data_IF_408365492442
#
_entry.id   IF_408365492442
#
_cell.length_a   1.000
_cell.length_b   1.000
_cell.length_c   1.000
_cell.angle_alpha   90.00
_cell.angle_beta   90.00
_cell.angle_gamma   90.00
#
_symmetry.space_group_name_H-M   'P 1'
#
loop_
_entity.id
_entity.type
_entity.pdbx_description
1 polymer ?
#
# COMPACT_ATOMS: atom_id res chain seq x y z
N UNK A 1 -17.48 -3.15 42.20
CA UNK A 1 -18.38 -3.10 40.85
C UNK A 1 -17.03 -3.56 39.77
N UNK A 2 -17.75 -4.55 39.05
CA UNK A 2 -16.76 -5.22 38.09
C UNK A 2 -17.33 -3.99 37.32
N UNK A 3 -15.80 -3.69 36.28
CA UNK A 3 -16.15 -2.54 35.24
C UNK A 3 -17.05 -3.81 34.22
N UNK A 4 -17.63 -3.42 33.58
CA UNK A 4 -17.85 -4.17 32.48
C UNK A 4 -17.14 -4.20 31.40
N UNK A 5 -15.98 -5.27 31.67
CA UNK A 5 -15.06 -6.11 30.42
C UNK A 5 -16.04 -6.47 29.29
N UNK A 6 -16.21 -5.69 28.18
CA UNK A 6 -16.46 -6.22 26.98
C UNK A 6 -15.29 -6.73 26.65
N UNK A 7 -15.78 -7.85 25.55
CA UNK A 7 -14.78 -8.69 25.16
C UNK A 7 -14.09 -8.16 24.46
N UNK A 8 -12.60 -8.06 24.24
CA UNK A 8 -11.82 -7.47 22.70
C UNK A 8 -12.34 -7.67 21.39
N UNK A 9 -12.87 -8.89 21.21
CA UNK A 9 -13.77 -9.12 19.63
C UNK A 9 -14.92 -7.86 19.91
N UNK A 10 -15.67 -7.41 20.86
CA UNK A 10 -16.52 -6.33 20.40
C UNK A 10 -15.96 -4.88 20.39
N UNK A 11 -14.22 -4.75 21.26
CA UNK A 11 -13.86 -3.68 20.55
C UNK A 11 -13.21 -3.23 19.55
N UNK A 12 -12.61 -4.46 18.63
CA UNK A 12 -12.28 -4.36 17.87
C UNK A 12 -13.03 -4.73 16.39
N UNK A 13 -13.96 -5.37 16.59
CA UNK A 13 -15.08 -5.26 15.67
C UNK A 13 -15.77 -3.28 15.45
N UNK A 14 -16.05 -2.57 16.67
CA UNK A 14 -16.45 -1.81 16.95
C UNK A 14 -15.47 -0.73 16.11
N UNK A 15 -14.59 -1.35 16.27
CA UNK A 15 -13.13 -0.35 15.68
C UNK A 15 -12.86 -0.22 14.26
N UNK A 16 -12.94 -2.00 13.65
CA UNK A 16 -13.06 -1.98 12.30
C UNK A 16 -14.67 -0.94 11.42
N UNK A 17 -15.73 -1.26 12.35
CA UNK A 17 -16.72 -0.67 11.87
C UNK A 17 -16.49 0.66 11.77
N UNK A 18 -16.01 1.53 12.83
CA UNK A 18 -15.89 2.67 13.05
C UNK A 18 -14.98 3.70 11.42
N UNK A 19 -13.63 2.32 11.37
CA UNK A 19 -13.29 3.00 10.43
C UNK A 19 -13.57 2.57 9.24
N UNK A 20 -14.10 2.22 8.41
CA UNK A 20 -14.93 1.71 7.58
C UNK A 20 -15.89 3.06 7.83
N UNK A 21 -16.86 3.63 8.13
CA UNK A 21 -17.18 4.49 8.32
C UNK A 21 -16.78 5.72 7.87
N UNK A 22 -15.63 5.86 8.57
CA UNK A 22 -14.98 7.03 8.82
C UNK A 22 -14.42 7.62 7.29
N UNK A 23 -13.48 6.24 7.32
CA UNK A 23 -13.66 6.25 5.29
C UNK A 23 -14.59 6.24 4.04
N UNK A 24 -15.12 5.84 4.37
CA UNK A 24 -16.48 6.21 3.68
C UNK A 24 -17.03 7.91 3.68
N UNK A 25 -16.59 8.44 4.84
CA UNK A 25 -17.20 10.19 4.98
C UNK A 25 -15.90 10.62 4.49
N UNK A 26 -14.57 10.03 4.02
CA UNK A 26 -13.38 10.91 3.81
C UNK A 26 -12.81 11.47 5.01
N UNK A 27 -13.26 11.00 6.75
CA UNK A 27 -12.15 11.59 7.63
C UNK A 27 -11.24 10.83 7.59
N UNK A 28 -10.17 10.89 8.04
CA UNK A 28 -8.82 9.81 7.57
C UNK A 28 -8.34 10.03 8.94
N UNK A 29 -8.54 11.11 9.57
CA UNK A 29 -8.08 11.51 11.26
C UNK A 29 -8.80 10.53 11.99
N UNK A 30 -10.18 10.43 12.04
CA UNK A 30 -10.73 9.91 12.82
C UNK A 30 -10.37 8.21 12.47
N UNK A 31 -11.00 8.12 11.10
CA UNK A 31 -10.36 6.74 11.44
C UNK A 31 -9.12 6.01 11.29
N UNK A 32 -8.02 6.99 11.48
CA UNK A 32 -6.71 6.29 11.77
C UNK A 32 -6.30 6.08 12.99
N UNK A 33 -7.07 7.22 14.01
CA UNK A 33 -7.57 7.15 15.50
C UNK A 33 -7.92 5.80 15.83
N UNK A 34 -9.11 5.45 15.00
CA UNK A 34 -10.03 3.96 15.29
C UNK A 34 -9.18 2.42 14.73
N UNK A 35 -8.56 2.88 14.00
CA UNK A 35 -7.16 1.82 13.30
C UNK A 35 -6.09 1.61 14.39
N UNK A 36 -5.52 2.78 15.05
CA UNK A 36 -4.45 3.08 16.04
C UNK A 36 -5.17 2.28 17.07
N UNK A 37 -6.16 2.64 17.93
CA UNK A 37 -6.93 1.90 19.15
C UNK A 37 -7.34 0.33 19.00
N UNK A 38 -7.95 0.34 18.14
CA UNK A 38 -7.51 -0.89 17.19
C UNK A 38 -6.68 -2.48 17.19
N UNK A 39 -5.16 -2.06 15.88
CA UNK A 39 -3.81 -2.28 16.26
C UNK A 39 -3.15 -2.70 18.06
N UNK A 40 -3.43 -1.56 18.83
CA UNK A 40 -3.45 -1.37 20.34
C UNK A 40 -3.57 -2.49 21.17
N UNK A 41 -5.37 -2.70 21.00
CA UNK A 41 -6.11 -3.71 21.52
C UNK A 41 -6.06 -5.69 20.78
N UNK A 42 -5.62 -5.60 19.85
CA UNK A 42 -4.76 -6.67 19.17
C UNK A 42 -3.53 -6.75 19.72
N UNK A 43 -1.79 -5.89 20.20
CA UNK A 43 -1.03 -6.00 20.88
C UNK A 43 -1.21 -6.51 21.94
N UNK A 44 -2.26 -5.81 22.69
CA UNK A 44 -2.58 -6.65 24.07
C UNK A 44 -2.95 -7.64 24.27
N UNK A 45 -3.89 -7.80 23.09
CA UNK A 45 -4.58 -9.26 23.73
C UNK A 45 -3.53 -10.69 23.10
N UNK A 46 -2.56 -9.82 22.35
CA UNK A 46 -1.73 -10.94 22.17
C UNK A 46 -0.61 -11.32 23.04
N UNK A 47 -0.12 -10.34 23.47
CA UNK A 47 0.81 -9.84 25.05
C UNK A 47 0.08 -11.04 25.94
N UNK A 48 -1.55 -10.71 26.12
CA UNK A 48 -2.10 -11.75 27.48
C UNK A 48 -2.11 -13.15 27.01
N UNK A 49 -2.46 -13.45 25.67
CA UNK A 49 -1.98 -14.88 25.58
C UNK A 49 -1.22 -15.33 25.66
N UNK A 50 -0.28 -14.63 24.73
CA UNK A 50 1.55 -15.02 25.76
C UNK A 50 1.74 -15.62 27.07
N UNK A 51 1.21 -14.70 27.77
CA UNK A 51 1.89 -14.87 29.32
C UNK A 51 0.73 -15.96 29.57
N UNK A 52 -0.70 -16.05 29.50
CA UNK A 52 -1.71 -16.95 29.92
C UNK A 52 -1.21 -18.49 29.06
N UNK A 53 -0.69 -18.77 28.10
CA UNK A 53 -0.48 -19.50 27.12
C UNK A 53 1.21 -19.82 26.76
N UNK A 54 2.24 -19.96 27.45
CA UNK A 54 3.68 -19.40 27.05
C UNK A 54 4.25 -20.91 26.12
N UNK A 55 3.26 -22.09 26.03
CA UNK A 55 3.62 -23.35 25.40
C UNK A 55 3.01 -23.79 24.16
N UNK A 56 1.74 -22.94 24.03
CA UNK A 56 1.02 -23.09 22.74
C UNK A 56 1.49 -22.20 21.62
N UNK A 57 3.07 -22.32 21.24
CA UNK A 57 3.39 -21.86 20.05
C UNK A 57 3.84 -23.13 19.21
N UNK A 58 4.07 -24.58 20.27
CA UNK A 58 4.48 -25.61 19.25
C UNK A 58 3.34 -26.32 19.05
N UNK A 59 1.96 -26.26 19.20
CA UNK A 59 0.98 -26.79 19.21
C UNK A 59 -0.18 -26.50 18.70
N UNK A 60 -0.86 -26.36 17.34
CA UNK A 60 -1.58 -26.10 16.88
C UNK A 60 -2.26 -27.77 16.81
N UNK A 61 -2.83 -27.78 18.08
CA UNK A 61 -4.22 -28.97 18.27
C UNK A 61 -5.09 -28.48 18.34
N UNK A 62 -6.62 -28.35 17.04
CA UNK A 62 -7.61 -28.57 17.30
C UNK A 62 -8.64 -27.24 17.70
N UNK A 63 -8.63 -26.39 17.13
CA UNK A 63 -9.38 -25.48 16.13
C UNK A 63 -10.69 -25.22 17.39
N UNK A 64 -10.80 -24.22 17.88
CA UNK A 64 -12.20 -23.18 17.64
C UNK A 64 -11.20 -22.07 17.03
N UNK A 65 -12.14 -21.77 15.37
CA UNK A 65 -11.66 -20.56 14.96
C UNK A 65 -11.46 -19.47 15.83
N UNK A 66 -10.58 -18.93 16.04
CA UNK A 66 -10.25 -17.49 16.46
C UNK A 66 -10.83 -16.44 15.91
N UNK A 67 -11.87 -15.91 16.21
CA UNK A 67 -12.26 -14.37 15.50
C UNK A 67 -11.12 -13.62 15.12
N UNK A 68 -10.35 -13.37 16.63
CA UNK A 68 -9.28 -12.24 16.51
C UNK A 68 -8.53 -12.71 15.41
N UNK A 69 -7.96 -14.03 15.81
CA UNK A 69 -6.39 -14.14 14.81
C UNK A 69 -7.11 -14.25 13.41
N UNK A 70 -7.84 -15.07 13.19
CA UNK A 70 -8.27 -15.86 11.90
C UNK A 70 -9.58 -14.72 10.82
N UNK A 71 -9.80 -13.50 11.27
CA UNK A 71 -10.37 -12.83 10.88
C UNK A 71 -10.45 -11.23 11.19
N UNK A 72 -9.92 -10.59 12.41
CA UNK A 72 -9.68 -9.42 13.04
C UNK A 72 -8.68 -9.34 12.50
N UNK A 73 -7.58 -9.58 12.65
CA UNK A 73 -5.95 -8.89 12.82
C UNK A 73 -5.90 -9.59 11.14
N UNK A 74 -6.44 -9.92 10.65
CA UNK A 74 -5.77 -9.76 8.95
C UNK A 74 -6.60 -8.74 8.88
N UNK A 75 -7.71 -8.40 8.69
CA UNK A 75 -8.87 -7.06 8.95
C UNK A 75 -7.44 -5.64 9.19
N UNK A 76 -7.18 -5.63 10.03
CA UNK A 76 -6.32 -4.37 10.70
C UNK A 76 -4.96 -4.79 9.79
N UNK A 77 -4.54 -5.52 9.72
CA UNK A 77 -3.11 -5.48 8.94
C UNK A 77 -3.34 -5.03 7.38
N UNK A 78 -4.67 -5.41 6.75
CA UNK A 78 -4.63 -4.49 5.41
C UNK A 78 -4.96 -2.92 5.70
N UNK A 79 -5.81 -3.13 6.66
CA UNK A 79 -6.37 -1.44 6.91
C UNK A 79 -4.92 -0.50 7.16
N UNK A 80 -3.96 -0.98 7.64
CA UNK A 80 -2.98 -0.65 8.71
C UNK A 80 -1.69 -0.39 7.46
N UNK A 81 -1.77 -1.02 6.18
CA UNK A 81 -0.50 -0.82 4.86
C UNK A 81 -1.06 0.86 4.20
N UNK A 82 -2.60 0.93 4.58
CA UNK A 82 -3.39 2.53 3.80
C UNK A 82 -2.75 3.34 4.67
N UNK A 83 -3.23 3.18 6.18
CA UNK A 83 -2.76 4.33 7.43
C UNK A 83 -1.49 4.81 6.91
N UNK A 84 0.04 4.03 6.88
CA UNK A 84 1.03 4.05 7.07
C UNK A 84 1.39 4.62 5.36
N UNK A 85 0.44 4.64 4.44
CA UNK A 85 0.96 5.04 2.85
C UNK A 85 0.83 6.91 3.41
N UNK A 86 -0.17 7.08 4.34
CA UNK A 86 -0.69 8.24 4.45
C UNK A 86 0.03 8.79 5.78
N UNK A 87 1.29 8.32 5.66
CA UNK A 87 2.19 9.02 6.90
C UNK A 87 1.81 8.49 8.75
N UNK A 88 0.76 7.45 8.53
CA UNK A 88 0.87 7.27 10.34
C UNK A 88 1.49 5.92 10.75
N UNK A 89 2.39 6.28 11.67
CA UNK A 89 3.49 5.65 12.75
C UNK A 89 2.79 4.37 13.09
N UNK A 90 2.19 3.16 12.29
CA UNK A 90 1.83 2.18 12.72
C UNK A 90 2.65 1.13 13.85
N UNK A 91 3.52 1.47 13.55
CA UNK A 91 4.73 0.79 14.33
C UNK A 91 5.15 1.16 15.78
N UNK A 92 4.51 2.20 15.93
CA UNK A 92 4.34 2.83 17.43
C UNK A 92 3.16 1.65 18.26
N UNK A 93 2.35 1.23 17.45
CA UNK A 93 1.31 0.39 18.27
C UNK A 93 1.04 -0.89 18.06
N UNK A 94 1.52 -1.45 17.03
CA UNK A 94 2.14 -2.80 15.88
C UNK A 94 3.30 -3.58 16.07
N UNK A 95 4.05 -4.64 16.29
CA UNK A 95 5.14 -4.91 15.60
C UNK A 95 4.65 -5.87 14.82
N UNK A 96 5.26 -4.85 13.31
CA UNK A 96 5.54 -4.96 11.73
C UNK A 96 6.69 -6.23 11.74
N UNK A 97 7.01 -7.48 11.49
CA UNK A 97 7.75 -8.45 11.48
C UNK A 97 8.45 -8.28 10.07
N UNK A 98 10.10 -7.93 9.79
CA UNK A 98 10.89 -7.68 8.60
C UNK A 98 10.93 -9.73 8.29
N UNK A 99 10.55 -10.10 7.32
CA UNK A 99 10.96 -10.80 6.75
C UNK A 99 12.39 -11.49 6.22
N UNK A 100 12.89 -12.92 6.28
CA UNK A 100 13.87 -13.28 6.01
C UNK A 100 14.11 -13.99 4.68
N UNK A 101 14.92 -14.08 3.61
CA UNK A 101 14.49 -14.75 2.40
C UNK A 101 14.12 -16.10 2.91
N UNK A 102 15.01 -17.07 3.60
CA UNK A 102 14.76 -18.32 3.95
C UNK A 102 13.43 -18.52 4.38
N UNK A 103 12.64 -17.86 5.00
CA UNK A 103 11.23 -17.72 5.51
C UNK A 103 10.44 -18.59 4.34
N UNK A 104 10.86 -18.10 3.19
CA UNK A 104 10.21 -18.19 1.76
C UNK A 104 10.22 -19.83 1.27
N UNK A 105 11.74 -20.41 1.58
CA UNK A 105 11.87 -21.79 0.58
C UNK A 105 11.10 -22.53 1.96
N UNK A 106 11.39 -22.28 3.50
CA UNK A 106 10.92 -23.13 4.48
C UNK A 106 9.07 -23.72 4.23
N UNK A 107 8.44 -22.63 3.44
CA UNK A 107 6.61 -22.67 3.86
C UNK A 107 6.77 -23.92 2.68
N UNK A 108 5.12 -24.46 3.09
CA UNK A 108 4.59 -25.17 1.68
C UNK A 108 3.88 -23.75 0.88
N UNK A 109 4.27 -23.92 -0.36
CA UNK A 109 4.45 -22.80 -1.10
C UNK A 109 2.52 -22.89 -1.77
N UNK A 110 1.63 -22.75 -0.98
CA UNK A 110 0.22 -23.17 -1.82
C UNK A 110 0.01 -21.52 -2.09
N UNK A 111 -1.06 -21.20 -2.98
CA UNK A 111 -1.95 -19.91 -3.13
C UNK A 111 -2.38 -19.16 -1.58
N UNK A 112 -2.82 -20.05 -0.83
CA UNK A 112 -3.14 -19.28 0.81
C UNK A 112 -1.55 -18.56 0.83
N UNK A 113 -0.53 -19.47 1.12
CA UNK A 113 0.61 -19.18 1.32
C UNK A 113 1.12 -18.02 1.07
N UNK A 114 0.90 -18.05 -0.50
CA UNK A 114 1.97 -17.13 -1.21
C UNK A 114 0.89 -15.62 -0.69
N UNK A 115 -0.39 -15.72 -0.58
CA UNK A 115 -1.29 -14.48 -0.24
C UNK A 115 -0.96 -14.06 1.35
N UNK A 116 -0.78 -14.95 1.97
CA UNK A 116 -0.61 -14.63 3.41
C UNK A 116 0.78 -13.84 3.46
N UNK A 117 1.33 -14.21 3.10
CA UNK A 117 3.04 -13.94 2.67
C UNK A 117 3.47 -12.80 2.03
N UNK A 118 2.79 -12.34 1.28
CA UNK A 118 2.70 -11.80 0.29
C UNK A 118 2.35 -10.13 1.25
N UNK A 119 1.63 -10.40 2.04
CA UNK A 119 0.94 -9.31 2.78
C UNK A 119 1.93 -9.22 4.20
N UNK A 120 2.49 -9.60 4.67
CA UNK A 120 3.60 -9.83 5.40
C UNK A 120 4.68 -9.05 4.77
N UNK A 121 5.26 -9.49 3.77
CA UNK A 121 5.92 -8.89 3.32
C UNK A 121 6.36 -7.08 2.50
N UNK A 122 4.92 -6.83 2.10
CA UNK A 122 4.19 -5.73 1.80
C UNK A 122 4.56 -4.85 3.20
N UNK A 123 3.78 -5.47 4.13
CA UNK A 123 3.73 -4.66 5.65
C UNK A 123 5.54 -3.87 5.61
N UNK A 124 6.14 -4.74 5.75
CA UNK A 124 7.75 -4.56 5.81
C UNK A 124 7.92 -3.35 5.19
N UNK A 125 7.70 -3.91 3.74
CA UNK A 125 8.43 -2.94 2.42
C UNK A 125 7.60 -1.34 3.15
N UNK A 126 5.99 -1.18 3.25
CA UNK A 126 5.73 -0.35 3.41
C UNK A 126 6.17 0.77 4.22
N UNK A 127 6.24 0.02 5.87
CA UNK A 127 6.97 0.30 6.72
C UNK A 127 8.67 1.38 6.70
N UNK A 128 9.44 0.60 5.76
CA UNK A 128 10.81 0.99 5.12
C UNK A 128 10.69 2.03 4.07
N UNK A 129 9.46 2.43 3.33
CA UNK A 129 8.96 3.16 2.61
C UNK A 129 8.80 4.32 3.32
N UNK A 130 8.09 4.36 4.37
CA UNK A 130 7.60 5.34 5.44
C UNK A 130 9.24 6.13 6.13
N UNK A 131 9.73 5.39 6.64
CA UNK A 131 10.85 5.46 7.32
C UNK A 131 12.25 6.03 6.32
N UNK A 132 12.39 5.54 5.41
CA UNK A 132 13.13 6.46 4.54
C UNK A 132 12.54 7.47 3.77
N UNK A 133 11.44 7.81 3.85
CA UNK A 133 11.05 9.02 3.19
C UNK A 133 10.77 10.02 4.13
N UNK A 134 10.65 9.65 5.47
CA UNK A 134 10.91 10.46 6.68
C UNK A 134 11.91 11.02 6.28
N UNK A 135 13.33 9.82 6.43
CA UNK A 135 14.86 10.72 6.26
C UNK A 135 14.75 11.48 5.60
N UNK A 136 14.20 11.10 3.66
CA UNK A 136 14.18 12.19 3.40
C UNK A 136 13.53 13.32 3.32
N UNK A 137 12.37 13.52 3.55
CA UNK A 137 12.06 15.02 4.13
C UNK A 137 12.55 15.62 5.16
N UNK A 138 13.10 14.84 6.09
CA UNK A 138 14.14 15.57 6.86
C UNK A 138 15.18 15.71 6.44
N UNK A 139 15.87 15.37 5.47
CA UNK A 139 17.28 16.09 4.71
C UNK A 139 18.18 15.29 5.57
N UNK A 140 17.80 13.55 6.37
CA UNK A 140 18.83 12.88 6.98
C UNK A 140 18.96 12.23 5.98
N UNK A 141 20.59 11.94 5.71
CA UNK A 141 21.20 10.76 4.99
C UNK A 141 20.56 9.49 5.67
N UNK A 142 20.48 9.01 4.66
CA UNK A 142 20.21 6.90 4.64
C UNK A 142 21.63 6.79 5.23
N UNK A 143 21.82 5.92 5.91
CA UNK A 143 22.89 5.15 6.45
C UNK A 143 23.19 3.88 6.40
N UNK A 144 24.30 2.98 6.56
CA UNK A 144 24.30 1.54 6.33
C UNK A 144 23.19 0.65 6.61
N UNK A 145 22.57 0.37 8.01
CA UNK A 145 21.34 -0.30 8.35
C UNK A 145 20.03 0.05 7.34
N UNK A 146 19.72 1.33 6.68
CA UNK A 146 18.80 1.53 5.31
C UNK A 146 18.97 1.29 4.30
N UNK A 147 20.28 0.78 4.04
CA UNK A 147 20.85 -0.11 2.56
C UNK A 147 20.74 -1.85 2.83
N UNK A 148 20.95 -1.84 4.22
CA UNK A 148 20.96 -3.65 4.22
C UNK A 148 19.76 -3.37 4.27
N UNK A 149 18.59 -2.67 4.91
CA UNK A 149 17.40 -3.34 4.98
C UNK A 149 17.00 -3.46 3.68
N UNK A 150 17.05 -2.22 2.91
CA UNK A 150 16.47 -2.50 1.22
C UNK A 150 17.12 -3.73 0.44
N UNK A 151 18.48 -4.17 0.75
CA UNK A 151 19.14 -5.41 0.07
C UNK A 151 18.05 -6.58 0.32
N UNK A 152 18.28 -6.60 1.98
CA UNK A 152 17.00 -7.63 2.68
C UNK A 152 16.02 -7.91 1.93
N UNK A 153 14.96 -6.79 1.64
CA UNK A 153 13.74 -6.74 1.48
C UNK A 153 13.47 -6.92 0.10
N UNK A 154 15.04 -6.51 -0.52
CA UNK A 154 14.85 -6.82 -2.43
C UNK A 154 15.19 -7.99 -2.30
N UNK A 155 16.12 -8.71 -1.61
CA UNK A 155 15.84 -10.36 -1.80
C UNK A 155 14.75 -11.00 -1.40
N UNK A 156 14.29 -10.74 0.06
CA UNK A 156 12.98 -11.04 0.10
C UNK A 156 11.83 -11.52 -0.98
N UNK A 157 11.20 -9.95 -1.80
CA UNK A 157 10.81 -9.82 -3.11
C UNK A 157 11.16 -10.58 -3.96
N UNK A 158 12.81 -11.01 -4.28
CA UNK A 158 13.12 -11.83 -5.44
C UNK A 158 12.47 -13.35 -5.13
N UNK A 159 13.05 -13.71 -3.89
CA UNK A 159 12.73 -15.17 -3.99
C UNK A 159 11.01 -15.53 -3.36
N UNK A 160 10.55 -14.78 -2.69
CA UNK A 160 9.01 -14.44 -2.81
C UNK A 160 8.85 -14.93 -3.91
N UNK A 161 8.76 -14.22 -5.72
CA UNK A 161 8.35 -14.01 -6.41
C UNK A 161 8.92 -15.32 -7.48
N UNK A 162 10.25 -15.78 -7.24
CA UNK A 162 10.79 -17.32 -7.92
C UNK A 162 9.98 -18.44 -7.23
N UNK A 163 9.43 -18.39 -5.79
CA UNK A 163 8.43 -19.38 -5.19
C UNK A 163 7.21 -19.14 -5.76
N UNK A 164 6.49 -18.41 -5.82
CA UNK A 164 5.42 -18.11 -6.60
C UNK A 164 5.28 -18.13 -8.51
N UNK A 165 6.43 -18.37 -9.03
CA UNK A 165 6.65 -18.55 -10.59
C UNK A 165 6.20 -20.32 -10.32
N UNK A 166 7.28 -20.75 -9.39
CA UNK A 166 7.51 -22.28 -9.35
C UNK A 166 6.15 -22.97 -9.22
N UNK A 167 5.54 -22.27 -8.12
CA UNK A 167 4.11 -22.62 -7.80
C UNK A 167 2.93 -22.57 -9.08
N UNK A 168 2.89 -21.25 -9.64
CA UNK A 168 2.09 -21.42 -10.92
C UNK A 168 2.50 -22.22 -12.37
N UNK A 169 3.57 -22.90 -12.04
CA UNK A 169 4.43 -23.53 -13.27
C UNK A 169 3.70 -24.83 -12.86
N UNK A 170 3.60 -25.32 -11.58
CA UNK A 170 3.45 -26.41 -11.13
C UNK A 170 1.94 -26.94 -11.44
N UNK A 171 1.24 -25.92 -11.96
CA UNK A 171 -0.04 -26.56 -11.70
C UNK A 171 -0.84 -25.65 -12.53
N UNK A 172 -2.03 -25.88 -13.02
CA UNK A 172 -2.85 -24.82 -13.61
C UNK A 172 -3.83 -24.24 -13.08
N UNK A 173 -4.03 -22.64 -12.66
CA UNK A 173 -4.81 -22.29 -11.96
C UNK A 173 -5.94 -21.82 -12.91
N UNK A 174 -7.39 -21.66 -12.41
CA UNK A 174 -8.03 -21.08 -13.07
C UNK A 174 -9.21 -20.16 -12.61
N UNK A 175 -10.02 -19.62 -13.34
CA UNK A 175 -11.21 -18.73 -13.11
C UNK A 175 -10.61 -18.15 -11.69
N UNK A 176 -11.23 -17.81 -10.19
CA UNK A 176 -10.64 -16.67 -9.68
C UNK A 176 -9.20 -17.16 -8.93
N UNK A 177 -8.95 -18.31 -8.78
CA UNK A 177 -7.94 -18.46 -8.70
C UNK A 177 -6.21 -17.89 -9.54
N UNK A 178 -6.39 -17.64 -10.86
CA UNK A 178 -5.87 -16.99 -11.70
C UNK A 178 -5.98 -15.53 -11.68
N UNK A 179 -6.80 -14.88 -10.85
CA UNK A 179 -7.16 -13.44 -11.00
C UNK A 179 -6.25 -13.08 -9.32
N UNK A 180 -6.54 -13.85 -8.88
CA UNK A 180 -5.80 -13.70 -7.42
C UNK A 180 -4.41 -13.88 -7.13
N UNK A 181 -3.67 -14.81 -8.35
CA UNK A 181 -2.46 -15.15 -8.95
C UNK A 181 -1.80 -13.41 -9.53
N UNK A 182 -2.94 -12.91 -9.94
CA UNK A 182 -2.73 -11.66 -11.20
C UNK A 182 -2.37 -10.44 -9.84
N UNK A 183 -3.62 -10.65 -9.18
CA UNK A 183 -3.48 -9.12 -8.14
C UNK A 183 -2.26 -9.52 -7.24
N UNK A 184 -1.88 -10.62 -6.78
CA UNK A 184 -0.63 -10.76 -6.18
C UNK A 184 0.73 -10.59 -6.56
N UNK A 185 0.61 -10.40 -8.39
CA UNK A 185 1.66 -10.16 -9.24
C UNK A 185 1.49 -8.68 -9.16
N UNK A 186 0.64 -7.66 -9.19
CA UNK A 186 0.00 -6.65 -9.35
C UNK A 186 0.89 -5.55 -7.61
N UNK A 187 0.48 -6.45 -6.48
CA UNK A 187 0.85 -5.75 -5.53
C UNK A 187 2.59 -6.31 -5.30
N UNK A 188 2.86 -7.30 -5.85
CA UNK A 188 4.38 -7.61 -5.83
C UNK A 188 5.32 -6.53 -7.01
N UNK A 189 4.95 -6.23 -8.04
CA UNK A 189 5.37 -5.88 -8.59
C UNK A 189 5.50 -3.78 -8.44
N UNK A 190 4.66 -3.37 -7.85
CA UNK A 190 4.34 -2.20 -7.05
C UNK A 190 5.17 -1.83 -5.83
N UNK A 191 5.34 -2.71 -5.18
CA UNK A 191 5.93 -3.60 -3.87
C UNK A 191 7.71 -2.95 -4.26
N UNK A 192 8.29 -4.02 -5.01
CA UNK A 192 9.38 -4.10 -5.74
C UNK A 192 9.92 -2.50 -6.33
N UNK A 193 8.66 -1.74 -7.01
CA UNK A 193 9.55 -0.70 -7.92
C UNK A 193 9.84 0.13 -6.67
N UNK A 194 8.85 -0.04 -5.99
CA UNK A 194 9.36 0.90 -4.42
C UNK A 194 10.73 0.86 -3.86
N UNK A 195 10.37 -0.52 -2.99
CA UNK A 195 12.18 -0.80 -2.79
C UNK A 195 13.38 -0.76 -3.79
N UNK A 196 12.84 -0.82 -4.60
CA UNK A 196 14.51 -1.01 -5.48
C UNK A 196 14.65 0.83 -5.87
N UNK A 197 13.59 2.16 -5.38
CA UNK A 197 13.87 3.17 -5.04
C UNK A 197 14.44 4.26 -4.03
N UNK A 198 13.89 3.08 -3.02
CA UNK A 198 14.15 3.93 -1.89
C UNK A 198 14.92 4.70 -1.44
N UNK A 199 15.91 4.36 -1.87
CA UNK A 199 17.33 4.93 -1.58
C UNK A 199 17.87 6.46 -2.23
N UNK A 200 16.72 6.66 -3.07
CA UNK A 200 16.90 8.11 -3.79
C UNK A 200 15.87 9.06 -3.99
N UNK A 201 16.03 9.96 -3.59
CA UNK A 201 15.22 11.55 -3.74
C UNK A 201 14.80 11.92 -5.11
N UNK A 202 15.77 10.96 -5.85
CA UNK A 202 15.83 11.64 -7.48
C UNK A 202 14.19 10.24 -8.05
N UNK A 203 13.58 10.75 -9.07
CA UNK A 203 12.56 9.91 -9.46
C UNK A 203 12.78 9.14 -10.79
N UNK A 204 13.77 9.86 -11.83
CA UNK A 204 14.48 8.81 -12.69
C UNK A 204 15.02 7.66 -12.42
N UNK A 205 15.36 7.25 -11.40
CA UNK A 205 15.39 5.72 -11.35
C UNK A 205 14.68 4.82 -11.50
N UNK A 206 13.24 5.15 -11.26
CA UNK A 206 11.90 4.27 -11.59
C UNK A 206 12.33 4.20 -13.16
N UNK A 207 12.97 4.99 -14.28
CA UNK A 207 12.62 4.06 -15.83
C UNK A 207 13.29 2.76 -15.28
N UNK A 208 14.48 2.28 -14.83
CA UNK A 208 14.76 0.81 -14.87
C UNK A 208 13.68 -0.01 -15.09
N UNK A 209 12.86 0.05 -14.29
CA UNK A 209 11.77 -0.43 -13.68
C UNK A 209 10.38 -0.47 -14.96
N UNK A 210 10.49 0.05 -16.03
CA UNK A 210 9.86 0.04 -17.14
C UNK A 210 8.61 -1.03 -17.74
N UNK A 211 9.95 -2.19 -17.59
CA UNK A 211 9.50 -3.43 -17.73
C UNK A 211 8.02 -3.89 -16.67
N UNK A 212 8.68 -3.67 -15.57
CA UNK A 212 7.99 -3.87 -14.17
C UNK A 212 6.93 -3.14 -14.45
N UNK A 213 6.38 -2.17 -14.53
CA UNK A 213 5.43 -0.76 -14.66
C UNK A 213 4.30 -1.61 -15.71
N UNK A 214 5.08 -1.82 -16.95
CA UNK A 214 4.18 -2.51 -18.06
C UNK A 214 3.43 -4.00 -17.70
N UNK A 215 4.38 -4.94 -16.94
CA UNK A 215 3.64 -6.06 -16.05
C UNK A 215 2.54 -5.58 -15.48
N UNK A 216 2.62 -4.80 -14.21
CA UNK A 216 1.37 -4.25 -13.30
C UNK A 216 0.54 -3.92 -13.91
N UNK A 217 0.68 -3.14 -14.94
CA UNK A 217 -0.57 -2.73 -15.74
C UNK A 217 -1.34 -3.86 -16.30
N UNK A 218 -0.35 -4.50 -17.25
CA UNK A 218 -1.39 -5.96 -18.24
C UNK A 218 -2.01 -6.88 -17.05
N UNK A 219 -1.87 -6.97 -15.56
CA UNK A 219 -2.13 -7.64 -14.44
C UNK A 219 -3.38 -7.02 -14.19
N UNK A 220 -3.11 -5.85 -13.63
CA UNK A 220 -4.42 -4.68 -13.50
C UNK A 220 -5.70 -4.75 -14.20
N UNK A 221 -5.10 -5.03 -15.16
CA UNK A 221 -6.08 -4.96 -16.73
C UNK A 221 -7.07 -6.44 -16.48
N UNK A 222 -6.62 -7.64 -16.23
CA UNK A 222 -6.57 -8.59 -15.66
C UNK A 222 -7.78 -8.71 -14.49
N UNK A 223 -7.22 -8.18 -13.59
CA UNK A 223 -8.20 -7.91 -12.17
C UNK A 223 -9.20 -7.37 -12.56
N UNK A 224 -8.96 -5.83 -12.84
CA UNK A 224 -10.04 -5.10 -13.34
C UNK A 224 -11.30 -5.64 -14.06
N UNK A 225 -10.84 -6.50 -15.32
CA UNK A 225 -11.98 -6.87 -16.15
C UNK A 225 -13.11 -8.37 -15.67
N UNK A 226 -12.45 -9.03 -14.70
CA UNK A 226 -12.86 -10.13 -13.83
C UNK A 226 -14.04 -9.35 -12.89
N UNK A 227 -13.46 -8.34 -12.24
CA UNK A 227 -14.15 -7.38 -11.03
C UNK A 227 -15.36 -6.85 -11.59
N UNK A 228 -15.44 -6.34 -12.97
CA UNK A 228 -16.61 -6.14 -13.37
C UNK A 228 -17.45 -6.81 -14.40
N UNK A 229 -16.80 -8.45 -14.40
CA UNK A 229 -17.60 -9.28 -14.98
C UNK A 229 -18.56 -10.00 -13.80
N UNK A 230 -18.22 -10.01 -12.78
CA UNK A 230 -18.59 -10.90 -11.52
C UNK A 230 -19.47 -10.17 -10.83
N UNK A 231 -19.79 -8.88 -10.40
CA UNK A 231 -20.65 -8.37 -9.80
C UNK A 231 -21.29 -6.85 -9.99
N UNK A 232 -22.41 -6.35 -10.82
CA UNK A 232 -22.53 -4.95 -11.08
C UNK A 232 -23.13 -4.37 -9.30
N UNK A 233 -23.55 -5.36 -8.50
CA UNK A 233 -23.73 -5.00 -6.98
C UNK A 233 -22.78 -4.81 -5.89
N UNK A 234 -21.64 -5.71 -6.19
CA UNK A 234 -20.31 -5.79 -5.30
C UNK A 234 -20.18 -4.07 -4.17
N UNK A 235 -20.08 -4.64 -3.26
CA UNK A 235 -19.70 -3.21 -2.53
C UNK A 235 -18.54 -2.23 -2.92
N UNK A 236 -18.69 -1.46 -3.73
CA UNK A 236 -17.75 -0.60 -3.87
C UNK A 236 -16.58 0.10 -2.93
N UNK A 237 -16.38 -1.18 -1.91
CA UNK A 237 -15.21 -0.78 -0.91
C UNK A 237 -14.72 -2.01 -0.72
N UNK A 238 -13.81 -1.80 -0.08
CA UNK A 238 -12.32 -2.87 0.45
C UNK A 238 -11.33 -2.42 0.94
N UNK A 239 -10.78 -3.12 2.26
CA UNK A 239 -9.60 -2.74 3.16
C UNK A 239 -8.11 -3.16 2.21
N UNK A 240 -8.30 -4.13 1.17
CA UNK A 240 -7.17 -4.77 0.74
C UNK A 240 -6.84 -3.26 -0.55
N UNK A 241 -5.09 -2.84 -0.47
CA UNK A 241 -4.85 -2.28 -1.44
C UNK A 241 -4.48 -3.22 -2.40
N UNK A 242 -5.27 -3.38 -3.94
CA UNK A 242 -5.40 -4.08 -4.72
C UNK A 242 -4.72 -3.71 -6.01
N UNK A 243 -5.80 -2.42 -6.90
CA UNK A 243 -4.89 -2.29 -8.24
C UNK A 243 -5.14 -0.57 -8.35
N UNK A 244 -5.96 0.39 -7.10
CA UNK A 244 -5.62 1.74 -7.29
C UNK A 244 -4.37 2.47 -7.20
N UNK A 245 -3.91 1.73 -6.06
CA UNK A 245 -2.52 2.37 -5.57
C UNK A 245 -1.28 1.85 -5.89
N UNK A 246 -1.21 0.37 -6.75
CA UNK A 246 -0.14 0.16 -8.03
C UNK A 246 -0.70 0.65 -8.85
N UNK A 247 -1.70 1.35 -9.22
CA UNK A 247 -1.97 2.00 -10.65
C UNK A 247 -1.55 3.39 -10.74
N UNK A 248 -2.02 4.11 -9.54
CA UNK A 248 -1.67 5.80 -9.18
C UNK A 248 0.17 5.47 -9.52
N UNK A 249 0.64 4.58 -8.26
CA UNK A 249 2.01 4.65 -8.06
C UNK A 249 2.76 4.43 -9.94
N UNK A 250 2.30 3.18 -10.65
CA UNK A 250 2.38 3.80 -12.02
C UNK A 250 2.42 4.70 -12.77
N UNK A 251 1.43 5.47 -12.43
CA UNK A 251 0.50 6.78 -13.37
C UNK A 251 1.71 7.89 -12.93
N UNK A 252 2.38 7.98 -11.72
CA UNK A 252 3.11 9.11 -10.92
C UNK A 252 4.40 8.86 -11.42
N UNK A 253 5.29 7.43 -11.20
CA UNK A 253 6.50 7.13 -11.14
C UNK A 253 6.95 6.52 -12.88
N UNK A 254 5.86 6.22 -13.44
CA UNK A 254 6.76 6.19 -14.84
C UNK A 254 6.68 6.70 -15.84
N UNK A 255 7.86 7.25 -16.23
CA UNK A 255 7.97 8.53 -17.20
C UNK A 255 7.40 8.11 -18.82
N UNK A 256 7.06 6.59 -18.92
CA UNK A 256 6.86 6.55 -20.50
C UNK A 256 5.09 6.74 -20.73
N UNK A 257 4.98 7.73 -21.55
CA UNK A 257 3.60 8.20 -22.13
C UNK A 257 2.65 7.45 -22.10
N UNK A 258 2.82 6.46 -22.35
CA UNK A 258 1.97 4.92 -22.75
C UNK A 258 1.52 4.38 -21.43
N UNK A 259 2.81 4.01 -21.07
CA UNK A 259 2.15 2.87 -19.63
C UNK A 259 1.66 3.99 -18.83
N UNK A 260 2.21 4.98 -18.24
CA UNK A 260 1.39 5.91 -17.29
C UNK A 260 -0.18 6.53 -17.80
N UNK A 261 -0.16 6.66 -19.25
CA UNK A 261 -1.76 7.05 -19.29
C UNK A 261 -2.56 5.57 -19.79
N UNK A 262 -1.69 4.44 -19.76
CA UNK A 262 -2.67 2.90 -19.54
C UNK A 262 -3.40 3.18 -18.31
N UNK A 263 -2.30 3.17 -17.16
CA UNK A 263 -2.51 2.95 -16.02
C UNK A 263 -3.91 4.19 -15.47
N UNK A 264 -3.83 5.45 -16.01
CA UNK A 264 -5.10 6.01 -15.71
C UNK A 264 -6.33 6.03 -16.15
N UNK A 265 -6.12 5.47 -17.28
CA UNK A 265 -7.36 4.60 -18.21
C UNK A 265 -7.48 3.51 -17.44
N UNK A 266 -6.99 2.76 -16.51
CA UNK A 266 -7.58 2.00 -15.84
C UNK A 266 -8.25 1.99 -14.74
N UNK A 267 -7.47 3.01 -13.95
CA UNK A 267 -8.04 4.04 -12.92
C UNK A 267 -9.85 4.32 -13.46
N UNK A 268 -9.91 4.71 -14.59
CA UNK A 268 -10.96 5.59 -15.03
C UNK A 268 -11.99 4.42 -15.37
N UNK A 269 -11.80 3.21 -15.24
CA UNK A 269 -12.76 2.27 -15.05
C UNK A 269 -13.53 1.77 -13.88
N UNK A 270 -13.09 2.49 -13.31
CA UNK A 270 -13.95 2.64 -11.28
C UNK A 270 -13.72 1.40 -10.90
N UNK A 271 -12.96 0.85 -10.93
CA UNK A 271 -13.03 -0.64 -9.89
C UNK A 271 -13.31 0.02 -8.36
N UNK A 272 -13.88 -0.89 -7.16
CA UNK A 272 -13.61 -0.72 -5.99
C UNK A 272 -13.20 0.50 -5.61
N UNK A 273 -13.51 1.50 -4.33
CA UNK A 273 -12.54 2.52 -3.61
C UNK A 273 -12.19 1.07 -2.39
N UNK A 274 -10.77 1.47 -2.44
CA UNK A 274 -9.26 0.83 -1.37
C UNK A 274 -9.59 1.39 0.05
N UNK A 275 -10.32 1.45 1.02
CA UNK A 275 -9.98 2.08 2.22
C UNK A 275 -10.02 3.30 1.77
N UNK A 276 -9.16 4.31 1.93
CA UNK A 276 -8.88 6.34 1.29
C UNK A 276 -8.80 6.28 0.09
N UNK A 277 -8.17 5.13 -1.08
CA UNK A 277 -8.21 5.59 -2.42
C UNK A 277 -9.48 5.33 -3.71
N UNK A 278 -9.56 6.52 -3.37
CA UNK A 278 -11.09 6.75 -4.27
C UNK A 278 -10.53 6.27 -5.86
N UNK A 279 -10.81 5.90 -6.54
CA UNK A 279 -10.46 6.06 -8.42
C UNK A 279 -11.04 6.90 -8.70
N UNK A 280 -11.79 7.95 -8.24
CA UNK A 280 -12.00 8.94 -9.42
C UNK A 280 -11.19 10.20 -8.99
N UNK A 281 -11.25 10.61 -7.63
CA UNK A 281 -10.05 11.13 -7.20
C UNK A 281 -8.80 11.20 -7.81
N UNK A 282 -8.42 10.12 -7.71
CA UNK A 282 -6.78 9.40 -7.88
C UNK A 282 -6.65 9.25 -9.63
N UNK A 283 -8.41 9.24 -10.50
CA UNK A 283 -7.86 9.94 -11.74
C UNK A 283 -7.64 10.95 -11.88
N UNK A 284 -8.11 11.94 -11.46
CA UNK A 284 -8.13 13.36 -11.21
C UNK A 284 -6.41 14.22 -11.05
N UNK A 285 -6.20 13.44 -10.00
CA UNK A 285 -4.52 13.69 -9.63
C UNK A 285 -3.47 13.24 -10.18
N UNK A 286 -4.11 12.12 -10.72
CA UNK A 286 -3.11 11.16 -11.56
C UNK A 286 -2.50 12.33 -13.10
N UNK A 287 -3.95 12.03 -13.36
CA UNK A 287 -3.84 13.29 -14.68
C UNK A 287 -3.39 14.68 -14.67
N UNK A 288 -3.54 15.04 -13.66
CA UNK A 288 -2.66 16.08 -12.86
C UNK A 288 -1.25 16.01 -12.29
N UNK A 289 -0.62 15.09 -12.26
CA UNK A 289 0.34 15.04 -11.99
C UNK A 289 1.27 14.65 -13.63
N UNK A 290 0.73 14.14 -14.60
CA UNK A 290 1.08 13.96 -15.62
C UNK A 290 1.42 15.49 -16.24
N UNK A 291 0.00 16.27 -16.44
CA UNK A 291 0.72 17.77 -16.99
C UNK A 291 1.47 17.98 -16.17
N UNK A 292 1.67 18.13 -14.94
CA UNK A 292 2.84 18.81 -14.29
C UNK A 292 4.37 18.83 -14.98
N UNK A 293 4.24 17.47 -14.91
CA UNK A 293 5.67 16.89 -15.28
C UNK A 293 5.82 16.83 -16.71
N UNK A 294 4.61 16.87 -17.65
CA UNK A 294 4.96 17.03 -19.28
C UNK A 294 4.80 18.64 -19.19
N UNK A 295 5.18 19.27 -18.85
CA UNK A 295 4.85 20.75 -18.70
C UNK A 295 6.27 20.93 -20.14
N UNK A 296 7.46 20.14 -19.47
CA UNK A 296 9.11 20.18 -19.83
C UNK A 296 9.35 18.46 -20.34
N UNK A 297 9.24 18.67 -21.55
CA UNK A 297 10.01 17.34 -22.01
C UNK A 297 11.77 17.31 -22.32
N UNK A 298 12.08 16.43 -22.46
CA UNK A 298 13.61 15.80 -22.73
C UNK A 298 13.45 16.29 -24.43
N UNK A 299 14.42 16.76 -24.84
CA UNK A 299 14.11 16.89 -25.96
C UNK A 299 14.25 15.44 -27.12
N UNK A 300 15.55 14.48 -26.33
CA UNK A 300 16.12 13.48 -26.90
C UNK A 300 15.16 12.19 -26.71
N UNK A 301 14.64 12.17 -25.51
CA UNK A 301 13.83 10.80 -25.03
C UNK A 301 12.40 11.29 -24.92
N UNK A 302 11.74 12.53 -25.36
CA UNK A 302 10.25 12.67 -25.14
C UNK A 302 9.90 12.55 -24.05
N UNK A 303 10.48 12.36 -22.72
CA UNK A 303 10.04 12.13 -21.12
C UNK A 303 10.26 13.57 -20.35
N UNK A 304 9.94 13.38 -19.35
CA UNK A 304 9.56 14.10 -18.43
C UNK A 304 10.99 14.35 -17.57
N UNK A 305 12.10 15.20 -17.67
CA UNK A 305 13.30 15.79 -17.03
C UNK A 305 13.13 15.55 -15.47
N UNK A 306 14.32 14.99 -14.48
CA UNK A 306 14.15 14.98 -13.10
C UNK A 306 14.15 15.98 -12.55
N UNK A 307 13.75 17.37 -13.04
CA UNK A 307 13.65 18.76 -12.63
C UNK A 307 12.57 18.84 -12.61
N UNK A 308 11.35 18.46 -13.49
CA UNK A 308 9.97 18.52 -13.55
C UNK A 308 8.87 17.12 -12.87
N UNK A 309 10.03 16.51 -12.68
CA UNK A 309 9.15 14.99 -11.45
C UNK A 309 8.64 15.37 -9.78
N UNK A 310 7.70 15.26 -9.86
CA UNK A 310 7.21 15.00 -8.71
C UNK A 310 7.82 13.76 -7.73
N UNK A 311 8.32 14.24 -6.27
CA UNK A 311 8.49 12.81 -5.57
C UNK A 311 7.27 12.39 -4.92
N UNK A 312 6.21 13.25 -4.17
CA UNK A 312 5.35 12.80 -3.57
C UNK A 312 3.70 13.84 -3.94
N UNK A 313 2.70 13.30 -3.60
CA UNK A 313 1.45 13.53 -3.97
C UNK A 313 0.30 12.98 -2.70
N UNK A 314 -0.27 13.88 -1.90
CA UNK A 314 -0.99 14.07 -1.19
C UNK A 314 -2.11 13.88 -1.40
N UNK A 315 -3.52 13.34 -1.12
CA UNK A 315 -4.61 13.67 -0.93
C UNK A 315 -5.44 14.60 0.29
N UNK A 316 -5.81 15.51 0.48
CA UNK A 316 -6.06 15.82 2.08
C UNK A 316 -7.21 15.47 2.55
N UNK A 317 -7.16 14.65 3.72
CA UNK A 317 -8.38 14.25 4.56
C UNK A 317 -9.87 15.00 4.54
N UNK A 318 -9.66 16.26 3.82
CA UNK A 318 -10.74 16.91 4.19
C UNK A 318 -11.58 17.62 3.03
N UNK A 319 -12.31 16.40 2.61
CA UNK A 319 -13.16 16.34 1.47
C UNK A 319 -14.55 17.16 2.15
N UNK A 320 -14.87 18.19 1.19
CA UNK A 320 -16.14 18.90 1.66
C UNK A 320 -17.31 18.11 1.35
N UNK A 321 -18.89 18.87 1.66
CA UNK A 321 -19.52 18.18 1.10
C UNK A 321 -20.04 18.22 -0.28
N UNK A 322 -19.10 18.77 -0.96
CA UNK A 322 -19.59 19.22 -2.23
C UNK A 322 -18.69 17.93 -2.91
N UNK A 323 -17.96 17.03 -2.64
CA UNK A 323 -16.77 16.72 -3.00
C UNK A 323 -15.63 17.13 -3.67
N UNK A 324 -15.50 18.36 -3.20
CA UNK A 324 -13.84 19.48 -3.10
C UNK A 324 -12.85 18.72 -2.32
N UNK A 325 -11.83 18.48 -2.88
CA UNK A 325 -10.83 17.98 -1.93
C UNK A 325 -9.74 18.86 -2.28
N UNK A 326 -8.48 18.97 -1.47
CA UNK A 326 -6.94 19.41 -1.57
C UNK A 326 -6.07 18.18 -1.90
N UNK A 327 -4.84 18.70 -2.79
CA UNK A 327 -3.83 17.92 -2.89
C UNK A 327 -2.68 18.57 -2.72
N UNK A 328 -1.72 17.94 -1.57
CA UNK A 328 -0.28 18.45 -2.10
C UNK A 328 0.50 17.94 -2.90
N UNK A 329 1.00 18.72 -3.81
CA UNK A 329 2.16 17.82 -4.49
C UNK A 329 3.65 18.53 -4.00
N UNK A 330 4.58 17.28 -4.22
CA UNK A 330 6.20 17.79 -3.77
C UNK A 330 6.79 17.59 -5.13
N UNK A 331 7.49 18.68 -5.56
CA UNK A 331 8.36 18.72 -6.69
C UNK A 331 9.70 17.90 -6.13
N UNK A 332 10.36 17.11 -6.98
CA UNK A 332 11.83 16.41 -6.73
C UNK A 332 12.83 17.05 -5.70
N UNK A 333 12.41 18.42 -6.52
CA UNK A 333 13.77 19.75 -6.54
C UNK A 333 13.66 20.72 -5.00
N UNK A 334 12.26 20.20 -4.00
CA UNK A 334 11.30 20.78 -3.20
C UNK A 334 11.62 19.48 -1.86
N UNK A 335 12.18 18.59 -2.21
CA UNK A 335 12.15 17.50 -1.16
C UNK A 335 13.29 17.99 -0.02
N UNK A 336 12.39 17.84 1.28
CA UNK A 336 12.82 18.79 2.61
C UNK A 336 13.28 20.30 2.46
N UNK A 337 12.56 20.52 1.38
CA UNK A 337 12.83 23.07 1.73
C UNK A 337 11.67 22.77 2.32
N UNK A 338 12.31 24.22 3.07
CA UNK A 338 10.94 24.53 3.78
C UNK A 338 10.72 26.25 2.92
N UNK A 339 9.55 26.86 3.20
CA UNK A 339 8.56 28.26 2.71
C UNK A 339 9.63 29.01 3.87
N UNK A 340 9.07 29.99 3.62
CA UNK A 340 9.33 30.94 4.18
C UNK A 340 8.75 31.36 5.84
N UNK A 341 7.24 30.55 6.07
CA UNK A 341 7.02 29.93 7.32
C UNK A 341 7.21 28.94 7.97
N UNK A 342 8.03 28.61 7.47
CA UNK A 342 9.98 26.97 8.08
C UNK A 342 8.54 25.86 8.13
N UNK A 343 7.57 25.88 7.01
CA UNK A 343 6.86 24.67 6.36
C UNK A 343 7.42 24.17 5.39
N UNK A 344 7.02 22.76 5.30
CA UNK A 344 7.74 22.10 3.97
C UNK A 344 6.81 22.94 2.20
N UNK A 345 8.00 23.24 2.01
CA UNK A 345 6.93 23.85 0.42
C UNK A 345 6.89 22.87 -0.24
N UNK A 346 5.80 23.16 -0.73
CA UNK A 346 4.08 22.10 -1.73
C UNK A 346 3.93 23.24 -2.39
N UNK A 347 3.40 22.27 -3.78
CA UNK A 347 2.17 22.92 -4.46
C UNK A 347 0.80 22.47 -3.67
N UNK A 348 -0.09 23.53 -3.71
CA UNK A 348 -1.61 23.23 -2.92
C UNK A 348 -2.25 23.34 -4.05
N UNK A 349 -3.21 22.49 -4.45
CA UNK A 349 -4.46 22.48 -5.90
C UNK A 349 -5.50 22.18 -5.06
N UNK A 350 -6.63 22.67 -5.42
CA UNK A 350 -8.03 22.35 -4.94
C UNK A 350 -8.67 21.54 -6.24
N UNK A 351 -9.38 20.40 -5.64
CA UNK A 351 -10.24 19.66 -7.22
C UNK A 351 -11.66 19.47 -6.55
N UNK A 352 -12.42 19.52 -7.51
CA UNK A 352 -13.61 19.08 -7.35
C UNK A 352 -14.02 17.74 -8.32
N UNK A 353 -14.74 17.02 -7.65
CA UNK A 353 -15.18 15.55 -8.39
C UNK A 353 -16.66 15.73 -8.89
#
# INVERSE_FOLDING_TARGET
MADPSYSPEIGLVTCLLFVCIEFLRGNYCTAFTHMTNGLRLVHEWQQRRRIDSPFDELGRTNSTENLIEDVLLPMFQRGMTSAQLFGVATEEHFDISFPHPDSFIRLPFTLLEAERSSRELRNASVLFLRQTGTKHSGKIPLDEKDFVIQAQLTECHRVWFERVQMMEDSQRYSGDESIALSNLKVAHFATTTYIGCAGSVLQVPYDAYLHIFQALVRHAEIVIDALHNNSPHAARFTFEISVIVPLFHTARCCRCPVTRRKAVSLLARRPPREGLWDPEQYVLVANRIIELEERELDPETGWPPERSRLYSSVVDANMDAHGGFWVYFEPSEWVGELDETGKQKLIYERFNM
#
